data_IF_893922311040
#
_entry.id   IF_893922311040
#
_cell.length_a   1.000
_cell.length_b   1.000
_cell.length_c   1.000
_cell.angle_alpha   90.00
_cell.angle_beta   90.00
_cell.angle_gamma   90.00
#
_symmetry.space_group_name_H-M   'P 1'
#
loop_
_entity.id
_entity.type
_entity.pdbx_description
1 polymer ?
#
# COMPACT_ATOMS: atom_id res chain seq x y z
N UNK A 1 83.37 -25.65 16.85
CA UNK A 1 82.58 -26.54 15.50
C UNK A 1 81.59 -26.99 16.25
N UNK A 2 80.20 -26.69 15.59
CA UNK A 2 78.65 -27.15 16.08
C UNK A 2 78.31 -28.04 14.44
N UNK A 3 77.85 -28.97 15.24
CA UNK A 3 77.34 -30.19 13.87
C UNK A 3 75.92 -29.77 13.51
N UNK A 4 75.43 -29.59 12.05
CA UNK A 4 74.33 -29.59 11.58
C UNK A 4 73.59 -30.39 11.34
N UNK A 5 72.55 -31.13 12.25
CA UNK A 5 72.15 -32.03 11.67
C UNK A 5 70.90 -32.15 10.57
N UNK A 6 70.76 -32.42 9.25
CA UNK A 6 69.82 -32.34 8.48
C UNK A 6 68.82 -33.66 8.73
N UNK A 7 67.66 -32.77 8.99
CA UNK A 7 66.63 -33.29 9.21
C UNK A 7 65.43 -33.41 7.71
N UNK A 8 65.44 -34.32 7.37
CA UNK A 8 64.85 -34.78 5.90
C UNK A 8 62.80 -34.97 6.66
N UNK A 9 62.39 -34.31 5.28
CA UNK A 9 61.10 -35.15 5.67
C UNK A 9 60.30 -35.91 5.35
N UNK A 10 59.94 -36.97 6.36
CA UNK A 10 59.21 -38.15 5.91
C UNK A 10 58.26 -38.05 5.09
N UNK A 11 57.69 -38.70 4.10
CA UNK A 11 56.40 -38.97 3.04
C UNK A 11 55.34 -39.31 3.86
N UNK A 12 54.24 -38.79 3.71
CA UNK A 12 52.96 -39.23 4.37
C UNK A 12 52.52 -40.66 3.94
N UNK A 13 51.88 -41.62 4.46
CA UNK A 13 51.31 -42.77 4.04
C UNK A 13 50.15 -42.37 2.91
N UNK A 14 50.37 -43.27 1.61
CA UNK A 14 49.01 -43.15 1.09
C UNK A 14 47.62 -43.71 1.54
N UNK A 15 46.88 -42.34 1.36
CA UNK A 15 45.70 -42.88 2.53
C UNK A 15 44.36 -43.59 1.38
N UNK A 16 43.80 -44.98 1.42
CA UNK A 16 43.36 -45.74 -0.21
C UNK A 16 41.70 -44.97 0.70
N UNK A 17 41.56 -44.51 -0.43
CA UNK A 17 40.30 -43.26 -0.40
C UNK A 17 39.09 -44.38 -1.11
N UNK A 18 39.09 -45.38 -1.07
CA UNK A 18 38.10 -46.26 -1.29
C UNK A 18 36.50 -45.61 -0.68
N UNK A 19 36.68 -45.34 0.33
CA UNK A 19 35.19 -45.22 0.78
C UNK A 19 34.83 -43.81 0.34
N UNK A 20 35.75 -42.85 -0.30
CA UNK A 20 35.22 -41.33 -1.16
C UNK A 20 34.21 -41.83 -2.26
N UNK A 21 34.68 -43.01 -2.78
CA UNK A 21 34.29 -43.46 -4.12
C UNK A 21 32.84 -44.13 -4.21
N UNK A 22 32.55 -44.83 -2.62
CA UNK A 22 31.77 -45.33 -2.85
C UNK A 22 30.51 -44.38 -2.20
N UNK A 23 30.79 -43.42 -1.66
CA UNK A 23 29.93 -42.19 -1.19
C UNK A 23 29.35 -41.60 -2.33
N UNK A 24 30.78 -41.09 -3.29
CA UNK A 24 30.12 -40.65 -4.77
C UNK A 24 28.88 -41.60 -5.78
N UNK A 25 29.28 -42.71 -5.49
CA UNK A 25 28.42 -43.71 -6.54
C UNK A 25 26.94 -43.29 -5.92
N UNK A 26 27.03 -43.80 -4.40
CA UNK A 26 25.38 -43.50 -3.56
C UNK A 26 25.15 -42.29 -4.14
N UNK A 27 25.44 -41.22 -3.95
CA UNK A 27 25.15 -39.58 -4.55
C UNK A 27 24.82 -39.76 -5.77
N UNK A 28 25.49 -40.62 -6.43
CA UNK A 28 24.96 -40.28 -8.43
C UNK A 28 23.82 -41.22 -8.36
N UNK A 29 23.62 -42.57 -7.59
CA UNK A 29 22.81 -43.36 -7.91
C UNK A 29 21.48 -42.55 -7.48
N UNK A 30 21.60 -41.61 -6.30
CA UNK A 30 20.28 -41.18 -5.78
C UNK A 30 19.89 -40.06 -6.88
N UNK A 31 20.92 -39.15 -7.35
CA UNK A 31 20.34 -38.50 -7.94
C UNK A 31 19.75 -39.03 -9.58
N UNK A 32 20.27 -40.52 -9.85
CA UNK A 32 19.64 -40.64 -11.19
C UNK A 32 18.05 -41.40 -10.31
N UNK A 33 18.04 -41.57 -9.45
CA UNK A 33 16.40 -42.41 -8.89
C UNK A 33 15.38 -41.05 -8.77
N UNK A 34 16.23 -40.05 -8.33
CA UNK A 34 14.92 -38.34 -8.11
C UNK A 34 15.16 -38.34 -9.87
N UNK A 35 15.85 -38.34 -10.65
CA UNK A 35 15.49 -37.79 -12.55
C UNK A 35 14.57 -38.92 -12.78
N UNK A 36 14.38 -40.00 -12.43
CA UNK A 36 13.61 -41.70 -13.38
C UNK A 36 12.05 -41.65 -12.30
N UNK A 37 12.15 -40.84 -10.89
CA UNK A 37 11.23 -41.20 -10.65
C UNK A 37 10.30 -39.36 -10.90
N UNK A 38 11.04 -38.14 -10.94
CA UNK A 38 10.66 -36.95 -11.83
C UNK A 38 10.03 -36.90 -13.52
N UNK A 39 10.55 -38.19 -14.23
CA UNK A 39 10.40 -38.47 -15.52
C UNK A 39 8.45 -39.35 -15.50
N UNK A 40 9.10 -39.98 -14.65
CA UNK A 40 7.60 -41.29 -14.59
C UNK A 40 6.55 -40.68 -13.90
N UNK A 41 6.75 -39.32 -13.05
CA UNK A 41 5.37 -38.79 -12.38
C UNK A 41 4.89 -37.67 -13.84
N UNK A 42 6.09 -37.19 -14.39
CA UNK A 42 5.46 -36.30 -15.92
C UNK A 42 4.76 -37.15 -16.65
N UNK A 43 4.99 -38.49 -16.66
CA UNK A 43 4.48 -39.20 -17.79
C UNK A 43 3.60 -39.78 -17.22
N UNK A 44 2.94 -39.90 -15.75
CA UNK A 44 1.67 -40.87 -15.22
C UNK A 44 0.85 -39.02 -15.24
N UNK A 45 1.02 -37.71 -15.23
CA UNK A 45 0.24 -36.69 -15.10
C UNK A 45 -0.62 -36.62 -16.19
N UNK A 46 0.60 -36.64 -17.05
CA UNK A 46 0.28 -36.62 -18.67
C UNK A 46 -0.86 -37.50 -19.43
N UNK A 47 -1.15 -38.75 -18.60
CA UNK A 47 -1.99 -39.94 -18.91
C UNK A 47 -3.34 -39.42 -18.39
N UNK A 48 -3.49 -38.65 -17.47
CA UNK A 48 -4.70 -38.27 -16.64
C UNK A 48 -5.65 -37.49 -16.87
N UNK A 49 -5.02 -36.59 -18.45
CA UNK A 49 -6.10 -35.66 -18.85
C UNK A 49 -6.55 -36.10 -20.23
N UNK A 50 -6.75 -37.28 -20.74
CA UNK A 50 -7.48 -37.76 -21.96
C UNK A 50 -8.64 -37.55 -21.21
N UNK A 51 -9.87 -36.67 -21.54
CA UNK A 51 -11.06 -36.40 -21.20
C UNK A 51 -11.59 -35.31 -21.47
N UNK A 52 -10.83 -34.11 -20.92
CA UNK A 52 -11.11 -32.68 -20.61
C UNK A 52 -10.71 -31.46 -21.70
N UNK A 53 -12.11 -31.50 -22.45
CA UNK A 53 -11.95 -30.59 -23.64
C UNK A 53 -10.71 -29.14 -23.18
N UNK A 54 -9.70 -28.88 -23.89
CA UNK A 54 -8.33 -27.95 -23.09
C UNK A 54 -8.97 -26.73 -23.73
N UNK A 55 -9.45 -25.61 -22.59
CA UNK A 55 -9.61 -24.55 -22.91
C UNK A 55 -8.64 -23.45 -23.82
N UNK A 56 -8.34 -23.15 -24.78
CA UNK A 56 -7.72 -22.23 -25.50
C UNK A 56 -7.36 -20.99 -25.52
N UNK A 57 -6.70 -19.90 -25.15
CA UNK A 57 -6.63 -18.38 -25.11
C UNK A 57 -5.61 -18.17 -25.12
N UNK A 58 -5.86 -17.27 -26.53
CA UNK A 58 -4.99 -16.41 -27.10
C UNK A 58 -4.36 -15.21 -26.13
N UNK A 59 -2.65 -14.52 -26.03
CA UNK A 59 -2.08 -13.86 -25.63
C UNK A 59 -1.38 -13.23 -26.27
N UNK A 60 -1.30 -11.55 -26.42
CA UNK A 60 -0.70 -11.16 -26.84
C UNK A 60 0.56 -10.01 -25.87
N UNK A 61 1.86 -9.30 -26.35
CA UNK A 61 2.51 -8.82 -25.84
C UNK A 61 2.19 -7.04 -25.88
N UNK A 62 1.63 -5.89 -25.25
CA UNK A 62 1.90 -4.54 -26.09
C UNK A 62 2.38 -4.04 -24.65
N UNK A 63 3.66 -3.43 -24.95
CA UNK A 63 4.87 -2.97 -24.63
C UNK A 63 5.08 -3.44 -23.06
N UNK A 64 4.96 -3.32 -22.21
CA UNK A 64 5.26 -4.38 -20.60
C UNK A 64 4.08 -4.66 -20.33
N UNK A 65 3.33 -5.21 -21.19
CA UNK A 65 2.05 -5.63 -20.28
C UNK A 65 1.21 -6.71 -21.16
N UNK A 66 0.76 -7.86 -20.87
CA UNK A 66 -0.30 -9.16 -21.54
C UNK A 66 -1.67 -8.63 -21.89
N UNK A 67 -1.68 -9.14 -23.38
CA UNK A 67 -3.20 -8.68 -23.77
C UNK A 67 -3.82 -10.08 -24.19
N UNK A 68 -5.01 -10.19 -23.62
CA UNK A 68 -5.28 -9.55 -22.43
C UNK A 68 -4.78 -9.83 -21.25
N UNK A 69 -4.76 -9.22 -19.85
CA UNK A 69 -3.99 -9.03 -18.88
C UNK A 69 -4.70 -10.21 -18.15
N UNK A 70 -6.08 -10.43 -17.81
CA UNK A 70 -6.68 -11.09 -17.22
C UNK A 70 -7.70 -12.12 -17.94
N UNK A 71 -7.99 -13.36 -17.47
CA UNK A 71 -9.15 -14.23 -17.68
C UNK A 71 -9.61 -14.87 -16.87
N UNK A 72 -10.86 -15.16 -16.98
CA UNK A 72 -12.15 -15.77 -16.18
C UNK A 72 -12.14 -17.43 -16.88
N UNK A 73 -11.82 -18.16 -15.93
CA UNK A 73 -12.04 -19.74 -16.17
C UNK A 73 -13.11 -20.49 -14.97
N UNK A 74 -13.90 -21.35 -15.37
CA UNK A 74 -14.41 -22.56 -14.77
C UNK A 74 -13.75 -23.01 -14.02
N UNK A 75 -13.47 -23.58 -12.68
CA UNK A 75 -12.47 -24.40 -12.00
C UNK A 75 -13.10 -25.75 -12.55
N UNK A 76 -11.42 -26.27 -12.37
CA UNK A 76 -11.07 -27.41 -13.26
C UNK A 76 -10.59 -27.19 -15.09
N UNK A 77 -10.63 -25.97 -15.09
CA UNK A 77 -10.50 -26.00 -16.48
C UNK A 77 -8.79 -26.35 -16.64
N UNK A 78 -8.93 -27.05 -17.95
CA UNK A 78 -7.69 -27.18 -18.37
C UNK A 78 -7.39 -26.45 -19.76
N UNK A 79 -6.47 -25.13 -18.99
CA UNK A 79 -5.86 -24.23 -19.70
C UNK A 79 -4.53 -24.51 -20.43
N UNK A 80 -4.70 -23.83 -22.00
CA UNK A 80 -3.60 -23.81 -22.37
C UNK A 80 -3.46 -22.36 -23.69
N UNK A 81 -2.20 -21.83 -23.01
CA UNK A 81 -2.41 -20.88 -23.72
C UNK A 81 -1.55 -20.64 -25.00
N UNK A 82 -2.14 -19.95 -25.89
CA UNK A 82 -1.03 -19.64 -27.27
C UNK A 82 -0.65 -18.22 -27.12
N UNK A 83 1.12 -18.21 -26.33
CA UNK A 83 1.46 -17.03 -26.57
C UNK A 83 2.16 -16.44 -27.40
N UNK A 84 1.43 -15.23 -28.27
CA UNK A 84 2.47 -14.34 -29.44
C UNK A 84 2.87 -13.14 -28.44
N UNK A 85 4.58 -13.39 -28.82
CA UNK A 85 5.51 -12.00 -28.56
C UNK A 85 5.36 -11.07 -29.50
N UNK A 86 4.02 -10.18 -29.64
CA UNK A 86 4.44 -9.15 -30.61
C UNK A 86 4.83 -7.71 -30.20
N UNK A 87 5.89 -8.04 -29.57
CA UNK A 87 6.70 -6.14 -28.65
C UNK A 87 8.21 -6.79 -29.21
N UNK A 88 9.01 -5.85 -29.06
CA UNK A 88 9.91 -5.43 -29.64
C UNK A 88 11.21 -6.07 -28.59
N UNK A 89 10.88 -6.76 -27.63
CA UNK A 89 12.13 -7.50 -26.92
C UNK A 89 11.63 -9.29 -26.25
N UNK A 90 12.39 -9.66 -26.15
CA UNK A 90 12.22 -10.83 -25.36
C UNK A 90 11.42 -10.83 -24.62
N UNK A 91 10.18 -11.81 -24.62
CA UNK A 91 9.37 -12.00 -23.20
C UNK A 91 9.34 -13.02 -22.99
N UNK A 92 8.54 -14.09 -21.92
CA UNK A 92 8.38 -15.09 -21.30
C UNK A 92 6.63 -14.80 -20.53
N UNK A 93 6.31 -15.77 -20.31
CA UNK A 93 4.84 -16.45 -19.91
C UNK A 93 5.26 -17.40 -18.82
N UNK A 94 4.89 -17.30 -17.33
CA UNK A 94 5.25 -18.58 -16.25
C UNK A 94 3.76 -17.95 -16.11
N UNK A 95 3.01 -19.82 -15.60
CA UNK A 95 1.43 -19.81 -14.78
C UNK A 95 1.50 -20.92 -14.02
N UNK A 96 1.85 -20.93 -12.45
CA UNK A 96 1.83 -21.42 -11.60
C UNK A 96 3.93 -22.49 -12.07
N UNK A 97 3.63 -23.82 -12.37
CA UNK A 97 5.36 -24.53 -12.50
C UNK A 97 5.60 -24.31 -13.68
N UNK A 98 4.53 -24.16 -14.81
CA UNK A 98 4.30 -23.93 -16.39
C UNK A 98 4.91 -22.66 -16.71
N UNK A 99 5.71 -22.88 -17.86
CA UNK A 99 6.24 -21.92 -18.39
C UNK A 99 6.79 -21.95 -19.44
N UNK A 100 6.68 -20.40 -20.54
CA UNK A 100 7.01 -20.95 -22.49
C UNK A 100 8.07 -20.81 -22.67
N UNK A 101 9.13 -20.62 -21.56
CA UNK A 101 10.55 -20.08 -22.08
C UNK A 101 10.80 -18.93 -22.91
N UNK A 102 11.75 -18.25 -22.58
CA UNK A 102 12.31 -17.22 -23.91
C UNK A 102 11.26 -17.19 -25.03
N UNK A 103 10.50 -16.51 -25.52
CA UNK A 103 9.66 -15.80 -26.54
C UNK A 103 10.59 -14.65 -27.32
N UNK A 104 11.09 -15.00 -28.60
CA UNK A 104 11.84 -13.95 -29.57
C UNK A 104 10.58 -13.13 -29.89
N UNK A 105 10.92 -11.50 -29.84
CA UNK A 105 9.74 -10.69 -30.86
C UNK A 105 9.04 -11.59 -32.62
N UNK A 106 8.05 -11.34 -32.69
CA UNK A 106 7.06 -12.19 -33.23
C UNK A 106 6.88 -13.79 -33.18
N UNK A 107 7.29 -14.15 -32.29
CA UNK A 107 7.18 -15.48 -32.31
C UNK A 107 6.13 -15.88 -31.07
N UNK A 108 5.54 -16.77 -31.79
CA UNK A 108 3.92 -17.64 -30.89
C UNK A 108 4.55 -19.24 -30.38
N UNK A 109 4.45 -19.44 -29.37
CA UNK A 109 4.16 -20.83 -28.24
C UNK A 109 3.00 -20.91 -27.75
N UNK A 110 2.70 -22.20 -27.38
CA UNK A 110 1.70 -23.01 -26.40
C UNK A 110 2.48 -23.23 -25.47
N UNK A 111 1.71 -22.39 -23.96
CA UNK A 111 1.96 -23.14 -23.32
C UNK A 111 0.66 -23.47 -22.48
N UNK A 112 0.61 -25.32 -22.06
CA UNK A 112 0.15 -25.42 -21.49
C UNK A 112 0.45 -25.50 -19.83
N UNK A 113 -0.52 -24.65 -19.40
CA UNK A 113 -0.41 -24.05 -17.94
C UNK A 113 -1.61 -25.37 -17.11
N UNK A 114 -2.26 -26.59 -17.54
CA UNK A 114 -2.77 -27.50 -17.03
C UNK A 114 -4.14 -27.55 -16.40
N UNK A 115 -4.52 -28.14 -15.54
CA UNK A 115 -5.78 -27.61 -14.83
C UNK A 115 -5.98 -26.43 -13.71
N UNK A 116 -6.84 -25.57 -13.89
CA UNK A 116 -6.74 -24.79 -13.02
C UNK A 116 -7.86 -24.87 -11.85
N UNK A 117 -7.43 -24.88 -10.55
CA UNK A 117 -8.24 -25.53 -9.93
C UNK A 117 -8.57 -24.26 -8.89
N UNK A 118 -7.90 -22.93 -8.84
CA UNK A 118 -7.61 -21.71 -8.28
C UNK A 118 -7.19 -20.55 -8.74
N UNK A 119 -7.57 -19.63 -8.39
CA UNK A 119 -7.01 -18.46 -8.78
C UNK A 119 -5.68 -18.35 -9.03
N UNK A 120 -4.86 -17.88 -10.30
CA UNK A 120 -3.46 -18.06 -9.92
C UNK A 120 -2.77 -16.72 -11.02
N UNK A 121 -1.86 -16.34 -10.62
CA UNK A 121 -0.98 -14.76 -11.24
C UNK A 121 0.54 -15.62 -12.15
N UNK A 122 -0.37 -15.39 -13.75
CA UNK A 122 0.96 -15.67 -14.77
C UNK A 122 1.92 -14.04 -14.19
N UNK A 123 3.06 -14.41 -14.86
CA UNK A 123 4.21 -13.21 -15.16
C UNK A 123 5.43 -13.55 -15.85
N UNK A 124 6.40 -12.61 -16.40
CA UNK A 124 6.77 -12.93 -17.09
C UNK A 124 8.45 -12.45 -16.25
N UNK A 125 9.11 -13.98 -16.82
CA UNK A 125 10.40 -14.21 -15.32
C UNK A 125 11.29 -13.29 -15.74
N UNK A 126 11.28 -12.06 -16.84
CA UNK A 126 12.70 -11.72 -16.84
C UNK A 126 12.75 -10.41 -15.87
N UNK A 127 14.11 -10.41 -15.29
CA UNK A 127 14.37 -9.59 -14.66
C UNK A 127 13.54 -8.11 -14.85
N UNK A 128 12.48 -7.30 -13.81
CA UNK A 128 11.99 -6.56 -13.54
C UNK A 128 10.77 -6.14 -14.29
N UNK A 129 10.90 -6.90 -15.41
CA UNK A 129 9.10 -7.24 -16.07
C UNK A 129 8.25 -7.46 -15.19
N UNK A 130 8.07 -8.12 -14.31
CA UNK A 130 6.90 -8.07 -13.71
C UNK A 130 6.70 -6.88 -12.40
N UNK A 131 8.10 -6.53 -11.88
CA UNK A 131 7.66 -5.18 -11.27
C UNK A 131 7.24 -3.88 -12.09
N UNK A 132 7.29 -3.81 -13.54
CA UNK A 132 6.94 -3.13 -14.80
C UNK A 132 5.40 -3.54 -15.07
N UNK A 133 4.50 -4.39 -13.86
CA UNK A 133 3.60 -4.77 -14.17
C UNK A 133 3.39 -5.66 -15.32
N UNK A 134 4.16 -6.53 -15.34
CA UNK A 134 4.02 -7.69 -17.08
C UNK A 134 3.37 -8.72 -15.81
N UNK A 135 2.30 -8.81 -15.79
CA UNK A 135 1.29 -10.25 -15.30
C UNK A 135 0.23 -9.93 -15.92
N UNK A 136 -0.49 -11.57 -15.95
CA UNK A 136 -1.35 -12.42 -16.42
C UNK A 136 -2.10 -12.69 -15.35
N UNK A 137 -3.41 -12.65 -14.95
CA UNK A 137 -4.39 -12.80 -14.24
C UNK A 137 -5.73 -14.66 -14.61
N UNK A 138 -5.22 -15.21 -13.91
CA UNK A 138 -5.93 -16.54 -14.81
C UNK A 138 -7.07 -16.51 -12.99
N UNK A 139 -8.54 -15.92 -13.26
CA UNK A 139 -9.84 -15.95 -12.11
C UNK A 139 -10.48 -17.00 -12.36
N UNK A 140 -10.39 -17.88 -11.45
CA UNK A 140 -11.73 -19.43 -11.11
C UNK A 140 -12.94 -18.79 -10.75
N UNK A 141 -13.54 -19.32 -11.94
CA UNK A 141 -14.98 -19.02 -11.56
C UNK A 141 -15.87 -20.45 -11.20
N UNK A 142 -17.07 -20.12 -10.42
CA UNK A 142 -17.36 -21.27 -9.50
C UNK A 142 -18.76 -21.79 -10.48
N UNK A 143 -18.96 -21.55 -11.83
CA UNK A 143 -19.75 -21.78 -12.97
C UNK A 143 -19.33 -23.22 -13.49
N UNK A 144 -20.05 -24.46 -13.39
CA UNK A 144 -19.37 -25.94 -14.32
C UNK A 144 -19.81 -25.21 -15.89
N UNK A 145 -18.92 -25.76 -16.36
CA UNK A 145 -18.62 -26.06 -17.58
C UNK A 145 -19.35 -26.57 -18.61
N UNK A 146 -20.74 -25.52 -18.76
CA UNK A 146 -21.82 -26.02 -20.03
C UNK A 146 -22.03 -25.08 -21.68
N UNK A 147 -21.94 -26.38 -22.77
CA UNK A 147 -21.46 -25.79 -23.53
C UNK A 147 -22.92 -24.74 -24.47
N UNK A 148 -22.74 -23.87 -25.11
CA UNK A 148 -23.71 -23.28 -26.40
C UNK A 148 -25.27 -22.95 -25.61
N UNK A 149 -25.49 -21.75 -25.03
CA UNK A 149 -26.95 -21.17 -25.40
C UNK A 149 -27.27 -19.65 -24.90
N UNK A 150 -27.04 -18.34 -25.80
CA UNK A 150 -27.43 -17.37 -26.19
C UNK A 150 -27.97 -16.63 -24.75
N UNK A 151 -26.84 -15.07 -25.35
CA UNK A 151 -27.67 -13.98 -24.73
C UNK A 151 -28.51 -13.29 -23.52
N UNK A 152 -27.83 -12.82 -22.69
CA UNK A 152 -28.44 -12.00 -22.11
C UNK A 152 -29.07 -12.07 -20.46
N UNK A 153 -28.34 -12.46 -19.67
CA UNK A 153 -27.91 -12.21 -18.40
C UNK A 153 -26.45 -11.70 -18.08
N UNK A 154 -26.58 -9.86 -17.45
CA UNK A 154 -25.76 -8.96 -16.82
C UNK A 154 -25.59 -9.93 -15.95
N UNK A 155 -24.49 -10.82 -15.60
CA UNK A 155 -23.84 -10.85 -14.20
C UNK A 155 -22.87 -9.57 -14.07
N UNK A 156 -23.93 -8.61 -13.12
CA UNK A 156 -22.96 -7.53 -12.41
C UNK A 156 -21.38 -8.00 -11.91
N UNK A 157 -20.15 -8.45 -12.41
CA UNK A 157 -19.38 -8.11 -12.06
C UNK A 157 -19.39 -6.64 -11.79
N UNK A 158 -19.02 -6.45 -10.16
CA UNK A 158 -19.33 -4.90 -9.85
C UNK A 158 -18.13 -4.59 -10.56
N UNK A 159 -18.16 -3.80 -11.29
CA UNK A 159 -17.41 -2.54 -12.34
C UNK A 159 -16.63 -2.24 -11.20
N UNK A 160 -15.40 -1.76 -11.22
CA UNK A 160 -14.74 -1.11 -10.72
C UNK A 160 -15.29 0.61 -11.09
N UNK A 161 -15.30 1.23 -10.05
CA UNK A 161 -16.10 2.66 -9.99
C UNK A 161 -15.24 3.70 -10.68
N UNK A 162 -15.84 4.25 -11.89
CA UNK A 162 -14.99 5.33 -12.22
C UNK A 162 -14.33 5.93 -11.90
N UNK A 163 -12.98 6.31 -12.11
CA UNK A 163 -12.15 7.12 -11.32
C UNK A 163 -12.49 8.50 -11.97
N UNK A 164 -12.79 9.66 -11.25
CA UNK A 164 -13.30 10.86 -11.72
C UNK A 164 -12.18 11.40 -12.29
N UNK A 165 -12.26 11.89 -13.25
CA UNK A 165 -11.60 12.94 -13.76
C UNK A 165 -10.93 14.04 -13.17
N UNK A 166 -9.23 14.46 -13.72
CA UNK A 166 -8.98 15.69 -12.92
C UNK A 166 -9.99 16.99 -12.98
N UNK A 167 -10.52 17.39 -13.73
CA UNK A 167 -11.58 18.01 -14.08
C UNK A 167 -13.15 18.24 -13.10
N UNK A 168 -13.15 16.47 -13.36
CA UNK A 168 -14.42 16.60 -12.18
C UNK A 168 -14.13 16.75 -10.68
N UNK A 169 -12.92 16.30 -10.54
CA UNK A 169 -12.64 16.62 -9.08
C UNK A 169 -12.21 17.81 -8.95
N UNK A 170 -12.07 18.98 -9.33
CA UNK A 170 -11.75 20.47 -9.47
C UNK A 170 -13.18 21.38 -9.13
N UNK A 171 -13.97 20.77 -10.18
CA UNK A 171 -15.09 20.93 -10.37
C UNK A 171 -15.59 21.76 -9.11
N UNK A 172 -16.14 23.19 -8.87
CA UNK A 172 -16.74 23.77 -7.76
C UNK A 172 -18.34 22.93 -7.96
N UNK A 173 -18.76 22.36 -6.57
CA UNK A 173 -20.38 21.95 -6.30
C UNK A 173 -20.61 22.36 -5.07
N UNK A 174 -21.86 22.73 -5.35
CA UNK A 174 -22.86 23.15 -4.25
C UNK A 174 -22.96 22.57 -3.02
N UNK A 175 -22.43 23.28 -1.89
CA UNK A 175 -23.08 22.66 -0.53
C UNK A 175 -21.25 21.44 0.01
N UNK A 176 -21.01 21.47 -1.04
CA UNK A 176 -19.39 20.84 -0.89
C UNK A 176 -18.48 21.63 0.00
N UNK A 177 -17.93 20.65 1.49
CA UNK A 177 -17.22 20.96 2.27
C UNK A 177 -16.39 20.07 2.50
N UNK A 178 -14.92 21.00 2.39
CA UNK A 178 -13.38 19.91 2.32
C UNK A 178 -14.04 19.75 3.81
N UNK A 179 -12.69 18.67 4.31
CA UNK A 179 -12.33 18.27 5.68
C UNK A 179 -11.67 19.55 6.64
N UNK A 180 -12.25 20.19 7.53
CA UNK A 180 -11.40 20.78 7.78
C UNK A 180 -10.08 20.78 8.70
N UNK A 181 -9.55 20.87 8.19
CA UNK A 181 -7.70 20.80 8.60
C UNK A 181 -6.89 21.68 9.69
N UNK A 182 -8.07 22.29 10.45
CA UNK A 182 -7.39 23.36 11.62
C UNK A 182 -6.91 22.61 12.87
N UNK A 183 -6.13 22.56 13.16
CA UNK A 183 -5.89 21.63 14.13
C UNK A 183 -6.20 22.34 15.45
N UNK A 184 -6.68 21.17 16.17
CA UNK A 184 -7.36 21.89 17.75
C UNK A 184 -6.98 22.54 18.68
N UNK A 185 -7.24 23.40 19.71
CA UNK A 185 -6.07 23.63 20.83
C UNK A 185 -6.02 22.54 21.37
N UNK A 186 -4.31 22.34 21.82
CA UNK A 186 -4.37 21.57 23.25
C UNK A 186 -4.83 21.60 24.23
N UNK A 187 -6.10 20.81 24.92
CA UNK A 187 -6.75 20.37 26.05
C UNK A 187 -5.62 20.26 27.41
N UNK A 188 -6.84 19.61 28.23
CA UNK A 188 -6.07 19.55 29.70
C UNK A 188 -4.93 18.44 29.73
N UNK A 189 -4.36 18.07 30.64
CA UNK A 189 -3.33 17.39 31.15
C UNK A 189 -3.54 15.32 31.03
N UNK A 190 -5.07 14.97 31.18
CA UNK A 190 -5.54 13.98 30.53
C UNK A 190 -6.83 13.68 29.55
N UNK A 191 -6.61 13.32 28.54
CA UNK A 191 -8.10 13.29 27.86
C UNK A 191 -8.61 11.79 27.57
N UNK A 192 -9.98 12.04 27.93
CA UNK A 192 -10.61 11.21 28.11
C UNK A 192 -11.79 10.99 26.97
N UNK A 193 -11.80 10.15 26.00
CA UNK A 193 -12.77 9.85 25.17
C UNK A 193 -13.65 8.98 24.72
N UNK A 194 -14.42 8.55 23.93
CA UNK A 194 -15.37 7.49 23.72
C UNK A 194 -15.56 7.84 21.96
N UNK A 195 -15.29 6.79 21.64
CA UNK A 195 -15.04 6.62 20.17
C UNK A 195 -15.55 5.48 19.75
N UNK A 196 -17.10 5.84 18.70
CA UNK A 196 -17.81 4.64 17.70
C UNK A 196 -16.37 4.30 16.40
N UNK A 197 -16.48 2.78 16.08
CA UNK A 197 -16.40 2.22 14.82
C UNK A 197 -17.62 1.61 14.55
N UNK A 198 -17.68 2.45 13.36
CA UNK A 198 -18.75 2.00 12.03
C UNK A 198 -18.07 2.19 10.83
N UNK A 199 -19.49 1.64 9.82
CA UNK A 199 -18.99 1.38 8.60
C UNK A 199 -20.23 2.68 8.09
N UNK A 200 -19.81 3.39 7.05
CA UNK A 200 -20.58 3.82 6.76
C UNK A 200 -20.71 4.34 5.25
N UNK A 201 -22.02 4.54 4.40
CA UNK A 201 -21.81 5.27 3.27
C UNK A 201 -21.18 6.18 2.84
N UNK A 202 -20.22 6.80 2.15
CA UNK A 202 -19.65 7.89 2.35
C UNK A 202 -19.11 8.51 0.75
N UNK A 203 -19.32 9.66 0.02
CA UNK A 203 -19.07 10.10 -0.66
C UNK A 203 -17.03 10.29 -1.20
N UNK A 204 -16.05 9.14 -1.33
CA UNK A 204 -14.66 9.56 -0.90
C UNK A 204 -13.89 10.19 -2.36
N UNK A 205 -14.74 10.49 -3.54
CA UNK A 205 -14.35 10.95 -4.58
C UNK A 205 -15.89 11.56 -5.31
N UNK A 206 -15.87 12.68 -6.09
CA UNK A 206 -16.80 13.49 -6.79
C UNK A 206 -18.27 12.46 -7.32
N UNK A 207 -18.91 12.11 -6.71
CA UNK A 207 -20.06 10.84 -7.51
C UNK A 207 -19.52 9.42 -7.20
N UNK A 208 -18.94 9.36 -6.40
CA UNK A 208 -18.34 7.68 -6.33
C UNK A 208 -18.63 7.41 -5.02
N UNK A 209 -19.31 6.78 -4.25
CA UNK A 209 -19.56 6.39 -2.97
C UNK A 209 -19.01 4.80 -2.84
N UNK A 210 -18.70 4.57 -1.67
CA UNK A 210 -18.28 3.60 -0.89
C UNK A 210 -18.49 3.09 0.66
N UNK A 211 -18.92 2.15 1.37
CA UNK A 211 -18.41 2.29 2.37
C UNK A 211 -17.49 2.06 2.78
N UNK A 212 -17.22 3.29 3.80
CA UNK A 212 -15.60 3.39 4.47
C UNK A 212 -16.13 2.82 6.43
N UNK A 213 -14.98 2.52 6.78
CA UNK A 213 -14.24 2.01 8.14
C UNK A 213 -14.13 3.18 9.11
N UNK A 214 -14.95 3.47 10.10
CA UNK A 214 -15.17 5.17 10.06
C UNK A 214 -14.25 5.10 11.75
N UNK A 215 -13.70 5.89 12.51
CA UNK A 215 -13.88 6.48 13.69
C UNK A 215 -14.65 7.30 14.25
N UNK A 216 -15.51 7.42 14.72
CA UNK A 216 -16.25 8.69 15.00
C UNK A 216 -16.72 8.85 13.58
N UNK A 217 -17.10 8.44 12.57
CA UNK A 217 -17.93 8.73 11.79
C UNK A 217 -17.47 9.29 10.26
N UNK A 218 -16.08 9.54 10.78
CA UNK A 218 -15.11 10.01 9.45
C UNK A 218 -13.45 9.68 9.59
N UNK A 219 -13.14 9.89 8.48
CA UNK A 219 -12.30 9.99 7.66
C UNK A 219 -11.45 11.33 7.28
N UNK A 220 -9.76 11.58 7.53
CA UNK A 220 -9.21 11.16 8.78
C UNK A 220 -10.44 10.97 9.96
N UNK A 221 -9.64 10.08 11.18
CA UNK A 221 -10.54 9.94 12.42
C UNK A 221 -9.98 11.25 12.98
N UNK A 222 -11.04 10.91 14.40
CA UNK A 222 -10.43 12.73 15.55
C UNK A 222 -9.15 12.78 15.60
N UNK A 223 -8.50 13.88 15.40
CA UNK A 223 -7.16 14.45 16.03
C UNK A 223 -7.26 14.77 17.22
N UNK A 224 -6.50 14.14 17.80
CA UNK A 224 -6.21 14.09 18.73
C UNK A 224 -4.74 15.17 19.62
N UNK A 225 -4.71 16.09 20.56
CA UNK A 225 -3.92 17.05 20.32
C UNK A 225 -3.33 17.30 22.11
N UNK A 226 -2.43 17.06 22.43
CA UNK A 226 -2.07 17.43 24.29
C UNK A 226 -0.34 17.29 23.69
N UNK A 227 0.19 17.20 25.25
CA UNK A 227 1.91 18.03 25.07
C UNK A 227 2.67 16.39 25.82
N UNK A 228 3.54 16.52 25.62
CA UNK A 228 4.45 15.53 26.51
C UNK A 228 4.57 15.10 28.00
N UNK A 229 4.03 14.16 28.26
CA UNK A 229 3.60 13.54 29.87
C UNK A 229 1.71 13.77 29.64
N UNK A 230 1.48 14.52 28.58
CA UNK A 230 -0.27 13.76 29.20
C UNK A 230 -0.70 12.24 29.04
N UNK A 231 -1.81 12.28 29.33
CA UNK A 231 -2.38 10.71 29.76
C UNK A 231 -3.58 10.81 28.50
N UNK A 232 -3.67 9.94 27.77
CA UNK A 232 -4.85 9.65 26.63
C UNK A 232 -5.69 8.24 27.47
N UNK A 233 -7.05 8.29 27.81
CA UNK A 233 -7.57 7.45 28.05
C UNK A 233 -8.68 7.34 26.95
N UNK A 234 -9.20 6.39 25.63
CA UNK A 234 -10.04 6.08 24.39
C UNK A 234 -10.63 5.19 24.84
N UNK A 235 -11.42 4.96 25.36
CA UNK A 235 -12.86 3.67 25.14
C UNK A 235 -13.02 3.89 23.58
N UNK A 236 -13.02 2.31 23.08
CA UNK A 236 -13.46 2.56 21.39
C UNK A 236 -14.64 1.59 21.61
N UNK A 237 -15.74 1.56 20.95
CA UNK A 237 -16.62 0.55 21.21
C UNK A 237 -16.83 0.34 19.37
N UNK A 238 -17.04 -0.85 19.42
CA UNK A 238 -17.42 -1.67 18.03
C UNK A 238 -18.80 -1.45 17.63
N UNK A 239 -19.51 -0.49 17.14
CA UNK A 239 -21.45 -0.53 16.59
C UNK A 239 -20.80 -1.16 15.52
N UNK A 240 -19.68 -1.24 14.42
CA UNK A 240 -19.88 -2.08 13.01
C UNK A 240 -20.34 -3.51 13.03
N UNK A 241 -20.28 -4.32 11.89
CA UNK A 241 -20.35 -5.68 11.70
C UNK A 241 -19.43 -6.66 11.62
N UNK A 242 -17.86 -6.01 12.00
CA UNK A 242 -16.81 -6.81 11.83
C UNK A 242 -15.88 -6.51 12.85
N UNK A 243 -15.08 -7.39 12.96
CA UNK A 243 -14.02 -6.94 14.24
C UNK A 243 -12.68 -5.95 13.68
N UNK A 244 -12.68 -4.88 14.70
CA UNK A 244 -12.16 -4.03 14.80
C UNK A 244 -11.27 -3.57 15.94
N UNK A 245 -9.79 -2.89 16.05
CA UNK A 245 -9.31 -2.65 17.25
C UNK A 245 -8.27 -1.50 17.11
N UNK A 246 -7.32 -0.82 17.51
CA UNK A 246 -7.02 0.51 17.52
C UNK A 246 -5.58 0.25 18.40
N UNK A 247 -4.45 0.87 17.18
CA UNK A 247 -3.32 1.13 17.97
C UNK A 247 -2.72 2.52 17.78
N UNK A 248 -1.87 3.11 18.86
CA UNK A 248 -1.80 4.40 19.18
C UNK A 248 0.23 4.33 19.00
N UNK A 249 0.65 4.76 17.61
CA UNK A 249 1.90 5.18 18.12
C UNK A 249 2.57 6.21 19.02
N UNK A 250 1.40 7.16 19.34
CA UNK A 250 1.87 7.83 20.25
C UNK A 250 2.02 7.25 21.70
N UNK A 251 1.85 6.05 21.76
CA UNK A 251 1.69 5.39 23.12
C UNK A 251 2.61 4.36 22.88
N UNK A 252 3.96 3.77 24.39
CA UNK A 252 4.95 2.73 24.89
C UNK A 252 3.82 1.84 25.89
N UNK A 253 3.27 1.37 24.45
CA UNK A 253 2.12 -0.15 25.43
C UNK A 253 2.23 -1.34 25.03
N UNK A 254 2.28 -2.36 25.82
CA UNK A 254 2.30 -3.22 25.40
C UNK A 254 0.54 -3.89 24.63
N UNK A 255 1.50 -4.71 22.95
CA UNK A 255 -0.38 -4.85 22.22
C UNK A 255 -1.06 -6.02 22.93
N UNK A 256 0.03 -6.65 23.37
CA UNK A 256 -1.33 -7.85 23.56
C UNK A 256 -2.38 -7.63 24.31
N UNK A 257 -2.80 -6.56 25.41
CA UNK A 257 -3.83 -6.41 25.51
C UNK A 257 -4.62 -5.16 24.96
N UNK A 258 -3.99 -4.20 24.78
CA UNK A 258 -4.55 -3.09 24.33
C UNK A 258 -5.08 -3.27 22.50
N UNK A 259 -4.62 -4.03 21.93
CA UNK A 259 -4.46 -3.48 20.52
C UNK A 259 -5.51 -4.63 20.01
N UNK A 260 -6.38 -5.45 20.84
CA UNK A 260 -6.90 -7.00 20.63
C UNK A 260 -7.69 -5.91 19.69
N UNK A 261 -8.22 -6.88 18.61
CA UNK A 261 -9.53 -7.24 17.77
C UNK A 261 -10.78 -7.11 18.85
N UNK A 262 -12.02 -6.34 18.74
CA UNK A 262 -12.77 -6.75 19.71
C UNK A 262 -14.45 -6.82 18.42
N UNK A 263 -15.05 -7.35 18.68
CA UNK A 263 -16.13 -8.07 18.03
C UNK A 263 -17.11 -7.06 18.18
N UNK A 264 -18.12 -7.15 17.27
CA UNK A 264 -19.46 -6.16 17.41
C UNK A 264 -20.06 -5.82 18.44
N UNK A 265 -20.36 -5.19 19.03
CA UNK A 265 -21.04 -4.55 20.39
C UNK A 265 -20.39 -4.79 21.36
N UNK A 266 -18.72 -5.26 21.73
CA UNK A 266 -18.03 -5.17 22.41
C UNK A 266 -16.96 -3.42 22.07
N UNK A 267 -16.59 -3.65 23.59
CA UNK A 267 -15.45 -2.29 24.23
C UNK A 267 -14.18 -2.50 24.56
N UNK A 268 -13.32 -1.37 24.34
CA UNK A 268 -11.73 -1.26 24.61
C UNK A 268 -11.38 -0.44 24.90
N UNK A 269 -10.94 -0.09 26.38
CA UNK A 269 -10.09 1.12 26.53
C UNK A 269 -8.86 0.89 26.30
N UNK A 270 -8.19 2.02 25.71
CA UNK A 270 -6.73 1.89 25.63
C UNK A 270 -6.31 3.12 26.36
N UNK A 271 -5.44 3.02 26.88
CA UNK A 271 -4.58 3.87 27.71
C UNK A 271 -3.11 4.07 27.64
N UNK A 272 -2.66 5.10 27.24
CA UNK A 272 -1.39 5.68 27.53
C UNK A 272 -0.74 7.01 27.73
N UNK A 273 0.50 6.96 28.06
CA UNK A 273 1.25 8.69 28.62
C UNK A 273 1.89 8.49 27.43
N UNK A 274 1.82 10.18 26.56
CA UNK A 274 2.96 10.63 25.73
C UNK A 274 4.02 10.76 26.05
N UNK A 275 4.96 9.86 25.94
CA UNK A 275 6.20 10.35 26.26
C UNK A 275 7.34 11.11 25.17
N UNK A 276 7.06 11.02 23.93
CA UNK A 276 7.70 11.89 23.18
C UNK A 276 6.69 12.70 21.89
N UNK A 277 7.04 14.01 21.78
CA UNK A 277 6.50 14.83 21.18
C UNK A 277 6.17 15.10 19.10
N UNK A 278 5.79 15.18 18.19
CA UNK A 278 5.64 14.62 17.08
C UNK A 278 3.86 14.85 16.52
N UNK A 279 3.72 14.32 15.49
CA UNK A 279 2.93 14.00 15.16
C UNK A 279 2.72 12.33 14.77
N UNK A 280 1.97 11.77 15.19
CA UNK A 280 1.68 10.01 15.72
C UNK A 280 0.32 9.58 14.70
N UNK A 281 1.17 8.36 13.80
CA UNK A 281 -0.16 7.83 13.60
C UNK A 281 -0.99 7.15 14.73
N UNK A 282 -2.30 7.11 14.64
CA UNK A 282 -3.35 5.72 14.94
C UNK A 282 -4.10 5.11 13.77
N UNK A 283 -4.19 3.65 14.15
CA UNK A 283 -4.77 3.07 12.54
C UNK A 283 -5.53 1.85 13.33
N UNK A 284 -6.55 1.10 12.88
CA UNK A 284 -6.86 -0.08 12.92
C UNK A 284 -5.80 -0.91 12.88
N UNK A 285 -5.55 -1.95 14.08
CA UNK A 285 -4.52 -2.90 13.94
C UNK A 285 -5.00 -4.51 13.64
N UNK A 286 -6.96 -4.50 13.37
CA UNK A 286 -6.88 -5.80 12.58
C UNK A 286 -7.01 -6.04 11.54
N UNK A 287 -6.17 -7.68 11.16
CA UNK A 287 -5.68 -7.94 9.74
C UNK A 287 -7.01 -8.17 8.85
N UNK A 288 -6.68 -7.48 7.87
CA UNK A 288 -5.48 -7.05 6.36
C UNK A 288 -5.38 -5.83 7.54
N UNK A 289 -4.71 -5.33 7.79
CA UNK A 289 -4.19 -3.75 8.57
C UNK A 289 -4.31 -2.74 7.17
N UNK A 290 -3.69 -3.11 6.16
CA UNK A 290 -3.73 -1.93 4.90
C UNK A 290 -5.01 -1.81 4.62
N UNK A 291 -6.11 -3.49 4.05
CA UNK A 291 -7.35 -2.70 3.82
C UNK A 291 -8.34 -2.13 5.03
N UNK A 292 -7.94 -1.96 6.22
CA UNK A 292 -8.82 -0.98 7.47
C UNK A 292 -8.00 0.56 7.08
N UNK A 293 -6.99 0.69 6.87
CA UNK A 293 -6.67 2.06 6.81
C UNK A 293 -6.88 2.15 4.84
N UNK A 294 -6.86 1.67 4.14
CA UNK A 294 -7.41 1.94 2.80
C UNK A 294 -8.97 2.36 3.03
N UNK A 295 -9.57 2.22 3.96
CA UNK A 295 -10.89 2.45 4.21
C UNK A 295 -11.30 3.04 5.45
N UNK A 296 -10.39 3.81 5.80
CA UNK A 296 -10.64 5.33 6.29
C UNK A 296 -10.28 4.82 8.19
N UNK A 297 -9.84 3.92 8.57
CA UNK A 297 -9.70 3.60 9.82
C UNK A 297 -7.72 4.49 10.44
N UNK A 298 -8.19 5.63 9.82
CA UNK A 298 -6.35 6.03 10.32
C UNK A 298 -6.78 7.61 10.77
N UNK A 299 -5.76 8.06 11.60
CA UNK A 299 -5.99 9.02 12.08
C UNK A 299 -4.84 10.08 13.03
N UNK A 300 -4.57 11.14 13.46
CA UNK A 300 -3.41 12.04 14.05
C UNK A 300 -3.42 11.81 15.64
N UNK A 301 -2.65 11.73 16.41
CA UNK A 301 -2.04 12.31 17.53
C UNK A 301 -1.44 13.09 17.68
N UNK A 302 -1.07 14.37 17.57
CA UNK A 302 -0.51 15.50 17.98
C UNK A 302 0.09 15.30 19.33
N UNK A 303 1.50 15.68 19.69
CA UNK A 303 2.11 15.75 20.84
C UNK A 303 3.09 16.95 20.81
N UNK A 304 2.38 18.40 21.23
CA UNK A 304 3.04 19.30 20.81
C UNK A 304 4.87 18.89 21.69
N UNK A 305 5.95 19.70 21.28
CA UNK A 305 7.15 20.08 21.54
C UNK A 305 7.17 20.77 22.82
N UNK A 306 8.01 20.63 23.80
CA UNK A 306 8.06 21.29 24.90
C UNK A 306 8.65 22.61 24.64
N UNK A 307 9.21 23.09 23.27
CA UNK A 307 9.60 24.49 22.95
C UNK A 307 9.30 24.58 21.91
N UNK A 308 7.75 24.36 21.13
CA UNK A 308 6.76 24.59 20.03
C UNK A 308 6.48 26.19 20.37
N UNK A 309 7.20 27.13 19.68
CA UNK A 309 6.47 28.59 19.22
C UNK A 309 5.07 28.40 18.68
N UNK A 310 4.59 29.49 18.91
CA UNK A 310 3.08 30.35 18.66
C UNK A 310 3.24 29.93 17.37
N UNK A 311 2.29 29.57 16.34
CA UNK A 311 2.22 30.01 15.29
C UNK A 311 0.62 30.42 14.58
N UNK A 312 0.24 31.15 13.79
CA UNK A 312 -0.60 32.12 13.27
C UNK A 312 -1.98 31.36 12.73
N UNK A 313 -1.09 30.27 12.59
CA UNK A 313 -1.93 29.15 11.93
C UNK A 313 -1.61 27.65 11.98
N UNK A 314 -2.65 26.69 12.46
CA UNK A 314 -2.25 25.34 12.09
C UNK A 314 -2.81 24.57 11.68
N UNK A 315 -2.62 23.74 10.15
CA UNK A 315 -3.03 22.45 10.04
C UNK A 315 -2.23 21.24 10.10
N UNK A 316 -3.12 20.38 9.79
CA UNK A 316 -3.31 18.97 10.02
C UNK A 316 -3.34 18.19 8.58
N UNK A 317 -1.98 17.79 7.92
CA UNK A 317 -2.90 17.15 6.39
C UNK A 317 -2.09 15.93 6.42
N UNK A 318 -3.11 14.93 6.51
CA UNK A 318 -2.98 13.61 6.41
C UNK A 318 -2.61 13.31 5.14
N UNK A 319 -1.93 12.42 4.85
CA UNK A 319 -1.75 12.50 3.53
C UNK A 319 -2.27 10.70 3.38
N UNK A 320 -3.12 10.22 2.35
CA UNK A 320 -3.63 8.82 2.25
C UNK A 320 -3.89 8.55 0.78
N UNK A 321 -4.12 7.22 0.82
CA UNK A 321 -3.94 6.43 -0.78
C UNK A 321 -5.68 5.87 -0.79
N UNK A 322 -6.72 6.59 -1.70
CA UNK A 322 -7.80 5.91 -2.01
C UNK A 322 -7.76 4.77 -3.12
N UNK A 323 -8.37 3.76 -2.49
CA UNK A 323 -8.71 2.39 -3.18
C UNK A 323 -10.24 2.42 -3.46
N UNK A 324 -10.48 2.52 -5.07
CA UNK A 324 -11.90 2.58 -5.33
C UNK A 324 -12.64 1.21 -5.02
N UNK A 325 -13.91 1.24 -4.65
CA UNK A 325 -14.17 -0.21 -4.64
C UNK A 325 -15.63 -0.22 -4.64
N UNK A 326 -16.54 -1.49 -4.18
CA UNK A 326 -18.01 -0.86 -4.11
C UNK A 326 -18.72 -0.92 -2.76
N UNK A 327 -20.18 -1.25 -2.58
CA UNK A 327 -20.90 -1.16 -1.97
C UNK A 327 -20.28 -1.22 0.04
N UNK A 328 -19.32 -2.27 -0.09
CA UNK A 328 -18.57 -2.96 0.38
C UNK A 328 -17.00 -2.60 1.37
N UNK A 329 -16.87 -1.33 0.11
CA UNK A 329 -15.64 -0.93 0.42
C UNK A 329 -14.42 -0.98 -0.28
N UNK A 330 -12.96 -0.28 -0.09
CA UNK A 330 -11.68 -0.35 -0.76
C UNK A 330 -11.61 -1.92 -1.31
N UNK A 331 -11.64 -2.15 -2.80
CA UNK A 331 -10.92 -3.31 -3.48
C UNK A 331 -9.58 -4.56 -2.35
N UNK A 332 -9.67 -5.25 -1.91
CA UNK A 332 -9.29 -5.38 -1.13
C UNK A 332 -8.24 -6.61 -1.72
N UNK A 333 -8.07 -6.78 -3.11
CA UNK A 333 -7.18 -7.85 -4.00
C UNK A 333 -6.38 -6.22 -4.28
N UNK A 334 -7.24 -5.08 -5.22
CA UNK A 334 -6.23 -3.98 -5.55
C UNK A 334 -5.40 -3.42 -4.10
N UNK A 335 -5.98 -3.24 -2.74
CA UNK A 335 -4.97 -3.04 -1.85
C UNK A 335 -4.30 -3.32 -1.44
N UNK A 336 -3.97 -5.02 -1.30
CA UNK A 336 -2.96 -6.37 -1.50
C UNK A 336 -2.09 -5.89 -2.15
N UNK A 337 -2.43 -5.55 -3.93
CA UNK A 337 -1.36 -4.96 -4.54
C UNK A 337 -0.79 -3.46 -4.63
N UNK A 338 -1.12 -2.84 -3.80
CA UNK A 338 -0.73 -1.44 -3.99
C UNK A 338 -1.40 -0.58 -4.93
N UNK A 339 -2.51 -0.94 -5.55
CA UNK A 339 -3.25 -0.55 -6.98
C UNK A 339 -4.19 0.70 -6.38
N UNK A 340 -3.33 1.77 -5.89
CA UNK A 340 -4.41 3.03 -5.40
C UNK A 340 -4.60 3.65 -7.08
N UNK A 341 -6.62 4.43 -6.85
CA UNK A 341 -6.87 4.79 -7.82
C UNK A 341 -6.38 6.57 -7.76
N UNK A 342 -6.72 6.91 -6.61
CA UNK A 342 -6.32 8.47 -6.16
C UNK A 342 -5.59 8.36 -5.05
N UNK A 343 -5.27 10.07 -4.95
CA UNK A 343 -4.00 9.86 -3.62
C UNK A 343 -4.82 11.42 -3.06
N UNK A 344 -4.78 11.77 -1.51
CA UNK A 344 -5.34 12.48 -1.37
C UNK A 344 -4.24 13.08 -0.22
N UNK A 345 -5.15 14.34 0.85
CA UNK A 345 -4.76 14.42 1.89
C UNK A 345 -6.00 14.54 2.35
N UNK A 346 -6.49 14.18 4.03
CA UNK A 346 -7.24 13.91 4.67
C UNK A 346 -8.57 13.46 3.95
N UNK A 347 -8.37 12.19 3.23
CA UNK A 347 -9.00 11.52 2.53
C UNK A 347 -10.77 11.65 1.58
N UNK A 348 -10.00 13.07 0.92
CA UNK A 348 -10.65 13.40 0.24
C UNK A 348 -10.32 13.83 -1.02
N UNK A 349 -9.74 13.45 -2.30
CA UNK A 349 -8.53 14.21 -3.42
C UNK A 349 -9.25 15.64 -3.67
N UNK A 350 -8.23 16.45 -3.80
CA UNK A 350 -8.37 17.73 -4.46
C UNK A 350 -9.07 18.97 -3.52
N UNK A 351 -9.37 18.11 -2.40
CA UNK A 351 -10.65 18.76 -1.38
C UNK A 351 -10.58 20.37 -1.39
N UNK A 352 -8.77 20.58 -1.17
CA UNK A 352 -8.52 22.12 -1.21
C UNK A 352 -8.20 23.37 -1.80
N UNK A 353 -8.07 22.66 -3.48
CA UNK A 353 -8.87 23.33 -4.41
C UNK A 353 -10.21 23.69 -4.53
N UNK A 354 -10.83 23.37 -3.59
CA UNK A 354 -12.35 23.76 -3.95
C UNK A 354 -12.31 24.56 -2.25
N UNK A 355 -11.84 24.06 -1.72
CA UNK A 355 -12.26 25.16 -0.42
C UNK A 355 -10.54 25.36 0.21
N UNK A 356 -10.01 26.29 -0.33
CA UNK A 356 -8.37 26.41 0.16
C UNK A 356 -8.19 26.56 1.64
N UNK A 357 -6.97 26.22 2.30
CA UNK A 357 -6.44 26.92 3.37
C UNK A 357 -6.43 28.45 3.37
N UNK A 358 -6.19 29.40 4.42
CA UNK A 358 -5.75 30.44 4.44
C UNK A 358 -5.14 30.82 5.70
N UNK A 359 -4.17 31.96 4.83
CA UNK A 359 -3.22 32.65 5.84
C UNK A 359 -3.58 34.06 5.42
N UNK A 360 -2.60 35.08 6.02
CA UNK A 360 -2.44 36.36 6.12
C UNK A 360 -0.69 36.76 5.73
N UNK A 361 -0.67 37.49 4.96
CA UNK A 361 1.14 38.09 4.99
C UNK A 361 1.75 38.84 6.22
N UNK A 362 2.80 37.76 5.92
CA UNK A 362 3.48 37.98 7.59
C UNK A 362 3.18 36.83 8.67
N UNK A 363 1.78 35.65 8.26
CA UNK A 363 1.68 35.05 9.48
C UNK A 363 2.57 33.99 9.34
N UNK A 364 2.98 33.22 10.28
CA UNK A 364 3.84 32.12 10.54
C UNK A 364 2.63 31.14 10.46
N UNK A 365 2.82 29.71 9.43
CA UNK A 365 1.94 29.18 9.10
C UNK A 365 2.61 27.45 9.68
N UNK A 366 2.01 26.70 10.05
CA UNK A 366 2.59 25.24 10.56
C UNK A 366 1.48 24.35 10.09
N UNK A 367 2.51 23.74 9.46
CA UNK A 367 1.63 22.56 8.93
C UNK A 367 2.17 21.33 9.30
N UNK A 368 1.02 20.14 9.94
CA UNK A 368 1.98 19.27 10.96
C UNK A 368 0.72 18.02 9.17
N UNK A 369 1.75 17.49 9.47
CA UNK A 369 2.14 16.50 8.30
C UNK A 369 2.16 15.20 8.47
N UNK A 370 0.98 14.36 8.22
CA UNK A 370 1.45 12.63 9.03
C UNK A 370 1.05 11.82 7.44
N UNK A 371 1.94 10.69 7.10
CA UNK A 371 1.45 9.95 5.88
C UNK A 371 1.18 8.62 6.81
N UNK A 372 0.14 8.67 6.25
CA UNK A 372 -1.08 6.92 6.87
C UNK A 372 -0.97 5.85 5.52
N UNK A 373 -0.27 6.23 4.57
CA UNK A 373 -0.04 5.18 3.72
C UNK A 373 -2.05 4.25 2.70
N UNK A 374 -1.51 3.13 2.52
CA UNK A 374 -0.46 2.07 3.25
C UNK A 374 0.74 1.78 2.84
N UNK A 375 0.95 2.79 2.02
CA UNK A 375 2.06 2.28 0.96
C UNK A 375 3.25 3.61 0.27
N UNK A 376 2.30 4.18 -0.41
CA UNK A 376 3.26 5.11 -1.12
C UNK A 376 4.15 6.27 -0.26
N UNK A 377 5.07 6.96 -0.82
CA UNK A 377 6.10 8.05 -0.16
C UNK A 377 4.94 9.31 -0.30
N UNK A 378 4.96 9.85 0.90
CA UNK A 378 5.13 11.77 0.24
C UNK A 378 5.82 12.34 0.18
N UNK A 379 6.01 14.06 -0.62
CA UNK A 379 7.31 14.70 -1.07
C UNK A 379 6.63 15.99 -0.45
N UNK A 380 6.59 16.40 0.20
CA UNK A 380 5.53 17.06 0.78
C UNK A 380 6.30 18.83 -0.23
N UNK A 381 5.87 19.83 -0.67
CA UNK A 381 6.17 20.96 -1.13
C UNK A 381 5.27 22.10 -1.36
N UNK A 382 5.34 23.34 -0.62
CA UNK A 382 4.34 24.87 -0.97
C UNK A 382 5.44 25.49 -2.29
N UNK A 383 4.51 25.68 -3.08
CA UNK A 383 5.29 26.22 -4.66
C UNK A 383 5.79 28.14 -4.22
N UNK A 384 7.05 28.22 -4.28
CA UNK A 384 6.92 29.41 -3.82
C UNK A 384 7.40 29.61 -2.38
N UNK A 385 7.65 28.60 -1.69
CA UNK A 385 8.47 28.62 -0.16
C UNK A 385 9.18 27.89 0.42
N UNK A 386 9.79 28.09 1.09
CA UNK A 386 10.98 27.30 1.45
C UNK A 386 10.60 27.44 3.38
N UNK A 387 10.93 25.87 4.07
CA UNK A 387 10.56 25.81 5.26
C UNK A 387 11.37 26.49 6.28
N UNK A 388 11.74 27.67 7.14
CA UNK A 388 12.31 27.97 7.82
C UNK A 388 12.45 26.83 8.90
N UNK A 389 11.39 26.65 9.45
CA UNK A 389 11.62 25.07 10.57
C UNK A 389 11.49 23.33 9.51
N UNK A 390 12.18 22.67 10.36
CA UNK A 390 11.66 21.07 10.10
C UNK A 390 11.57 20.67 11.42
N UNK A 391 10.45 19.70 11.73
CA UNK A 391 10.64 18.59 12.95
C UNK A 391 9.90 17.51 12.51
N UNK A 392 10.77 16.34 12.67
CA UNK A 392 10.82 15.01 12.48
C UNK A 392 11.20 13.98 13.10
N UNK A 393 9.96 13.23 13.29
CA UNK A 393 9.83 12.20 14.28
C UNK A 393 10.64 12.19 15.80
N UNK A 394 10.14 13.46 16.25
CA UNK A 394 10.28 13.47 17.66
C UNK A 394 11.33 15.09 17.48
N UNK A 395 11.92 15.22 16.74
CA UNK A 395 13.41 16.45 16.60
C UNK A 395 12.96 17.21 15.45
N UNK A 396 14.13 18.58 16.06
CA UNK A 396 14.14 19.36 14.76
C UNK A 396 15.32 19.08 13.76
N UNK A 397 15.12 18.97 12.69
CA UNK A 397 16.15 18.93 11.77
C UNK A 397 16.59 20.55 11.36
N UNK A 398 15.80 21.13 11.42
CA UNK A 398 15.91 22.67 10.83
C UNK A 398 14.92 23.82 11.74
N UNK A 399 15.95 24.91 12.40
CA UNK A 399 14.99 25.40 13.65
C UNK A 399 15.01 26.91 13.57
N UNK A 400 14.59 27.40 12.67
CA UNK A 400 14.14 29.00 12.48
C UNK A 400 15.20 29.51 12.56
N UNK A 401 16.16 29.24 11.12
CA UNK A 401 17.23 29.88 10.85
C UNK A 401 17.43 30.80 9.73
N UNK A 402 18.23 31.84 10.13
CA UNK A 402 18.02 32.51 9.16
C UNK A 402 18.60 32.41 7.51
N UNK A 403 19.41 31.64 7.34
CA UNK A 403 20.09 31.04 6.20
C UNK A 403 20.02 29.75 6.05
N UNK A 404 19.25 28.98 6.57
CA UNK A 404 18.95 27.61 6.35
C UNK A 404 17.53 27.49 5.96
N UNK A 405 17.29 26.22 5.26
CA UNK A 405 16.06 26.23 4.40
C UNK A 405 15.24 24.74 4.03
N UNK A 406 14.48 24.15 4.04
CA UNK A 406 14.03 23.39 3.27
C UNK A 406 12.63 23.61 1.94
N UNK A 407 13.11 23.21 0.60
CA UNK A 407 12.16 23.32 -0.30
C UNK A 407 11.46 22.04 -0.38
N UNK A 408 11.28 20.67 0.39
CA UNK A 408 10.11 19.74 0.05
C UNK A 408 10.57 18.89 1.96
N UNK A 409 10.16 17.72 2.11
CA UNK A 409 10.39 17.19 3.46
C UNK A 409 9.37 15.59 2.71
N UNK A 410 10.14 14.63 2.88
CA UNK A 410 9.34 13.73 3.25
C UNK A 410 9.22 12.48 4.27
N UNK A 411 8.10 11.70 3.84
CA UNK A 411 7.49 11.08 4.71
C UNK A 411 7.17 9.25 4.36
N UNK A 412 7.81 8.20 4.62
CA UNK A 412 7.33 7.14 4.59
C UNK A 412 5.99 7.22 5.33
N UNK A 413 5.29 6.38 4.94
CA UNK A 413 4.04 5.32 5.89
C UNK A 413 4.61 5.33 7.57
N UNK A 414 3.04 5.63 8.23
CA UNK A 414 3.45 6.28 9.86
C UNK A 414 3.99 6.84 10.42
N UNK A 415 4.96 8.17 9.11
CA UNK A 415 5.99 9.06 9.70
C UNK A 415 5.32 10.29 9.98
N UNK A 416 5.85 11.01 10.83
CA UNK A 416 5.17 12.32 10.64
C UNK A 416 6.26 13.05 10.75
N UNK A 417 5.72 14.74 10.53
CA UNK A 417 6.65 16.20 10.74
C UNK A 417 5.88 17.21 10.98
N UNK A 418 6.44 18.32 11.26
CA UNK A 418 5.51 19.36 10.86
C UNK A 418 6.84 20.29 10.01
N UNK A 419 6.21 21.52 9.30
CA UNK A 419 7.18 22.60 8.66
C UNK A 419 6.80 23.77 9.11
N UNK A 420 7.15 24.81 9.37
CA UNK A 420 6.78 26.59 8.93
C UNK A 420 7.39 27.17 8.39
N UNK A 421 6.58 28.11 7.58
CA UNK A 421 6.79 29.24 6.52
C UNK A 421 6.14 30.55 6.63
N UNK A 422 6.62 31.49 6.55
CA UNK A 422 6.03 32.86 6.36
C UNK A 422 5.57 33.30 5.17
N UNK A 423 4.88 33.97 4.91
CA UNK A 423 4.11 34.39 3.56
C UNK A 423 4.80 35.63 3.61
N UNK A 424 5.16 36.27 2.80
CA UNK A 424 6.34 37.82 2.63
C UNK A 424 4.67 38.47 1.81
N UNK A 425 4.23 37.56 0.79
CA UNK A 425 3.39 38.30 -0.10
C UNK A 425 2.11 37.94 -0.27
N UNK A 426 0.48 38.61 -1.02
CA UNK A 426 -0.23 37.81 -1.08
C UNK A 426 -0.32 37.16 -2.46
N UNK A 427 -1.55 35.76 -2.22
CA UNK A 427 -1.79 35.13 -3.58
C UNK A 427 -1.74 33.73 -3.18
N UNK A 428 -1.95 33.24 -4.20
CA UNK A 428 -2.52 31.88 -4.50
C UNK A 428 -1.46 30.59 -3.93
N UNK A 429 -0.81 29.73 -3.29
CA UNK A 429 -0.19 29.12 -2.97
C UNK A 429 -0.37 27.77 -3.45
N UNK A 430 0.29 26.62 -4.11
CA UNK A 430 -0.18 25.61 -3.81
C UNK A 430 0.88 24.81 -3.24
N UNK A 431 0.10 23.74 -2.55
CA UNK A 431 1.16 22.68 -1.88
C UNK A 431 0.83 21.63 -2.07
N UNK A 432 2.03 20.60 -2.92
CA UNK A 432 1.69 19.33 -3.59
C UNK A 432 2.45 18.14 -2.67
N UNK A 433 2.09 16.93 -3.34
CA UNK A 433 3.35 15.91 -3.31
C UNK A 433 3.73 16.03 -4.17
N UNK A 434 5.02 16.52 -4.27
CA UNK A 434 6.31 16.44 -5.21
C UNK A 434 6.52 15.05 -6.11
N UNK A 435 6.30 13.80 -5.71
CA UNK A 435 5.84 12.57 -6.60
C UNK A 435 4.68 13.14 -7.40
N UNK A 436 5.07 13.74 -8.73
CA UNK A 436 3.76 14.26 -9.19
C UNK A 436 2.50 13.74 -10.11
N UNK A 437 2.77 12.47 -10.60
CA UNK A 437 2.19 11.65 -10.77
C UNK A 437 0.86 10.94 -9.37
N UNK A 438 1.09 11.55 -7.91
CA UNK A 438 0.19 11.71 -7.12
C UNK A 438 -0.26 12.95 -6.49
N UNK A 439 0.42 13.72 -6.90
CA UNK A 439 -0.53 15.03 -7.22
C UNK A 439 -1.36 15.02 -8.05
N UNK A 440 -1.20 14.75 -9.46
CA UNK A 440 -2.00 14.80 -10.67
C UNK A 440 -3.76 13.33 -10.50
N UNK A 441 -2.89 12.68 -9.21
CA UNK A 441 -3.93 11.97 -8.82
C UNK A 441 -4.72 12.61 -7.70
N UNK A 442 -4.30 13.49 -7.34
CA UNK A 442 -5.90 14.49 -6.21
C UNK A 442 -4.75 14.96 -5.13
N UNK A 443 -3.38 14.40 -4.39
CA UNK A 443 -2.57 14.87 -3.35
C UNK A 443 -2.12 16.48 -3.78
N UNK A 444 -2.82 17.28 -3.89
CA UNK A 444 -2.25 18.50 -3.80
C UNK A 444 -4.01 20.11 -3.55
N UNK A 445 -2.95 20.88 -3.10
CA UNK A 445 -4.32 21.90 -2.68
C UNK A 445 -3.69 23.74 -2.54
N UNK A 446 -4.47 24.18 -2.23
CA UNK A 446 -4.14 25.87 -2.21
C UNK A 446 -4.14 26.43 -0.77
N UNK A 447 -3.06 27.48 -0.48
CA UNK A 447 -3.28 28.11 0.60
C UNK A 447 -3.49 29.90 -0.42
N UNK A 448 -4.00 30.23 0.41
CA UNK A 448 -4.30 31.68 -0.46
C UNK A 448 -4.15 32.41 0.78
N UNK A 449 -3.39 33.34 0.63
CA UNK A 449 -2.46 34.32 1.34
C UNK A 449 -3.06 35.53 1.71
N UNK A 450 -3.75 36.24 2.22
CA UNK A 450 -4.69 37.89 2.10
C UNK A 450 -3.56 38.82 2.79
N UNK A 451 -3.89 40.02 2.39
CA UNK A 451 -3.12 41.10 2.86
C UNK A 451 -3.78 41.36 5.04
#
# INVERSE_FOLDING_TARGET
MLSVSSNQPQKPPAQNNWASWILIGIALAAVIALAVFNSTSKAQRASESEGVDATVVEVSVEGMSFVPSSIDVPKGTHLVVKFTNTGDMVHDLKIGDNETGRVEPGKTVELDAGLIEETTQGYCTIAGHKAQGMVFDVNVTDAPAEGDAMAGMHHHSASHPDVPSAAERTQEREGFKAFDAALPAAKATTHEETWTMTEDEVEVAPGVKQTRWLFNGQAPGPTLRGKVGDKFKITIKNEGTMGHSVDFHAGEVNPDENMKTIAPGESLTYEFTAHRSGIWMYHCSTAPMSLHIANGMAGAVVIDPPELGDADAEYAMIADEIFLGDENGADADRVSNGEYDLMAFNYYPNQYDLEPLHAKVGDKVRIWLLNVGPDQPLSFHVVGEQFDTVYKEGDFLIKDLDDAGSQAVDLLPAQGEFVEMTFNEPGTYSFVNHIMTSAEKGQHGKIVVSR
#
